data_IF_887722687104
#
_entry.id   IF_887722687104
#
_cell.length_a   1.000
_cell.length_b   1.000
_cell.length_c   1.000
_cell.angle_alpha   90.00
_cell.angle_beta   90.00
_cell.angle_gamma   90.00
#
_symmetry.space_group_name_H-M   'P 1'
#
loop_
_entity.id
_entity.type
_entity.pdbx_description
1 polymer ?
#
# COMPACT_ATOMS: atom_id res chain seq x y z
N UNK A 1 1.29 -16.25 17.12
CA UNK A 1 1.25 -15.98 18.34
C UNK A 1 2.00 -14.97 18.53
N UNK A 2 1.97 -13.69 17.66
CA UNK A 2 2.63 -12.13 17.87
C UNK A 2 1.98 -11.39 19.32
N UNK A 3 2.10 -11.25 19.84
CA UNK A 3 1.67 -9.93 21.33
C UNK A 3 1.84 -10.75 22.34
N UNK A 4 2.03 -12.21 22.76
CA UNK A 4 2.51 -13.10 23.93
C UNK A 4 3.92 -13.14 24.52
N UNK A 5 4.11 -12.58 25.32
CA UNK A 5 5.37 -12.76 26.12
C UNK A 5 5.50 -14.03 26.53
N UNK A 6 6.60 -14.84 26.49
CA UNK A 6 6.87 -16.13 27.01
C UNK A 6 6.84 -16.14 28.32
N UNK A 7 6.15 -16.40 29.32
CA UNK A 7 5.58 -16.82 30.46
C UNK A 7 4.51 -15.77 31.05
N UNK A 8 3.11 -15.69 30.21
CA UNK A 8 2.29 -15.65 31.42
C UNK A 8 0.95 -14.81 30.83
N UNK A 9 0.00 -14.37 31.53
CA UNK A 9 -0.98 -13.38 31.20
C UNK A 9 -0.94 -12.13 30.90
N UNK A 10 0.32 -11.62 30.26
CA UNK A 10 0.57 -10.50 29.86
C UNK A 10 0.61 -9.96 28.09
N UNK A 11 0.21 -9.55 27.72
CA UNK A 11 0.16 -9.37 26.16
C UNK A 11 0.18 -8.05 25.86
N UNK A 12 1.19 -7.96 24.66
CA UNK A 12 2.04 -6.67 23.85
C UNK A 12 1.01 -6.51 22.94
N UNK A 13 0.80 -4.67 22.84
CA UNK A 13 0.18 -4.08 21.56
C UNK A 13 1.22 -2.92 21.30
N UNK A 14 1.23 -2.53 19.55
CA UNK A 14 1.52 -1.19 19.44
C UNK A 14 2.85 -1.00 19.72
N UNK A 15 3.49 0.18 19.86
CA UNK A 15 5.59 0.06 19.44
C UNK A 15 6.51 -1.02 20.69
N UNK A 16 5.68 -1.34 21.47
CA UNK A 16 6.02 -2.38 22.23
C UNK A 16 6.19 -3.84 21.91
N UNK A 17 5.57 -4.09 20.60
CA UNK A 17 5.21 -5.37 19.80
C UNK A 17 6.28 -4.99 18.84
N UNK A 18 6.78 -5.96 17.77
CA UNK A 18 7.12 -6.34 16.88
C UNK A 18 6.89 -5.52 15.42
N UNK A 19 7.72 -5.06 14.62
CA UNK A 19 7.01 -4.23 13.31
C UNK A 19 7.01 -2.78 13.38
N UNK A 20 6.38 -2.10 12.77
CA UNK A 20 6.41 -0.64 12.73
C UNK A 20 5.73 0.18 13.46
N UNK A 21 6.14 1.32 14.60
CA UNK A 21 5.46 1.92 15.30
C UNK A 21 4.52 2.66 14.97
N UNK A 22 3.28 2.46 14.62
CA UNK A 22 2.16 3.16 13.56
C UNK A 22 0.71 3.18 14.72
N UNK A 23 0.10 3.99 14.60
CA UNK A 23 -1.00 4.37 15.30
C UNK A 23 -2.40 3.23 15.10
N UNK A 24 -2.68 2.99 14.36
CA UNK A 24 -3.63 2.18 13.39
C UNK A 24 -2.82 1.16 13.53
N UNK A 25 -1.61 0.62 13.58
CA UNK A 25 -1.41 -0.92 13.95
C UNK A 25 -1.48 -1.32 15.17
N UNK A 26 -1.22 -0.24 15.83
CA UNK A 26 -1.64 -0.50 17.70
C UNK A 26 -3.13 -0.64 17.97
N UNK A 27 -4.00 0.07 17.18
CA UNK A 27 -5.48 0.08 17.50
C UNK A 27 -5.56 -1.16 16.94
N UNK A 28 -5.72 -1.96 16.03
CA UNK A 28 -5.91 -3.23 15.89
C UNK A 28 -5.41 -4.50 16.36
N UNK A 29 -3.86 -4.35 16.50
CA UNK A 29 -3.59 -4.79 17.53
C UNK A 29 -4.23 -5.11 18.77
N UNK A 30 -4.39 -3.90 19.60
CA UNK A 30 -5.20 -3.72 20.56
C UNK A 30 -6.54 -4.91 20.51
N UNK A 31 -7.42 -4.22 19.76
CA UNK A 31 -8.52 -5.08 19.36
C UNK A 31 -8.54 -6.49 19.95
N UNK A 32 -7.77 -7.04 18.34
CA UNK A 32 -7.31 -8.57 18.94
C UNK A 32 -6.88 -8.83 19.91
N UNK A 33 -5.80 -8.12 20.67
CA UNK A 33 -5.22 -8.63 22.04
C UNK A 33 -6.77 -8.69 22.76
N UNK A 34 -7.68 -7.48 23.26
CA UNK A 34 -8.75 -7.88 23.56
C UNK A 34 -9.85 -8.69 23.58
N UNK A 35 -10.34 -9.27 21.93
CA UNK A 35 -10.88 -10.20 21.62
C UNK A 35 -10.37 -11.36 22.29
N UNK A 36 -8.79 -11.94 21.73
CA UNK A 36 -8.25 -12.64 22.64
C UNK A 36 -8.07 -13.28 24.50
N UNK A 37 -8.52 -12.05 25.20
CA UNK A 37 -8.40 -12.13 26.67
C UNK A 37 -9.89 -12.58 26.73
N UNK A 38 -10.80 -12.07 26.28
CA UNK A 38 -12.42 -12.33 26.22
C UNK A 38 -12.66 -13.83 25.88
N UNK A 39 -11.92 -14.82 25.13
CA UNK A 39 -11.83 -16.02 24.97
C UNK A 39 -12.35 -16.00 23.09
N UNK A 40 -12.73 -14.82 22.84
CA UNK A 40 -13.08 -15.32 21.33
C UNK A 40 -11.92 -15.39 20.56
N UNK A 41 -12.20 -16.00 19.36
CA UNK A 41 -11.10 -16.39 18.58
C UNK A 41 -10.54 -14.91 17.49
N UNK A 42 -9.32 -14.04 17.74
CA UNK A 42 -8.79 -13.04 17.27
C UNK A 42 -7.61 -13.39 16.85
N UNK A 43 -6.94 -13.17 15.55
CA UNK A 43 -6.02 -13.33 14.76
C UNK A 43 -5.42 -11.96 14.29
N UNK A 44 -4.07 -11.24 13.99
CA UNK A 44 -4.14 -10.70 13.40
C UNK A 44 -3.11 -10.96 11.97
N UNK A 45 -4.44 -10.93 10.96
CA UNK A 45 -3.91 -11.90 9.48
C UNK A 45 -4.06 -10.56 8.04
N UNK A 46 -3.78 -9.28 8.89
CA UNK A 46 -3.32 -8.78 7.74
C UNK A 46 -2.47 -8.60 6.89
N UNK A 47 -2.68 -9.02 5.44
CA UNK A 47 -1.59 -8.71 4.48
C UNK A 47 -0.58 -7.49 4.50
N UNK A 48 -1.14 -6.51 4.58
CA UNK A 48 -0.02 -5.41 4.85
C UNK A 48 -0.77 -4.23 5.54
N UNK A 49 -0.51 -3.34 6.44
CA UNK A 49 -0.28 -2.16 7.16
C UNK A 49 0.82 -0.69 6.06
N UNK A 50 -0.44 0.02 6.08
CA UNK A 50 0.01 0.79 5.09
C UNK A 50 0.79 2.28 6.63
N UNK A 51 1.61 2.89 5.86
CA UNK A 51 2.43 3.87 6.68
C UNK A 51 2.22 5.33 5.40
N UNK A 52 2.48 6.54 6.19
CA UNK A 52 1.83 7.80 5.77
C UNK A 52 2.81 8.44 6.63
N UNK A 53 3.84 9.67 5.93
CA UNK A 53 4.63 10.22 6.54
C UNK A 53 4.51 11.85 5.93
N UNK A 54 3.49 12.69 6.84
CA UNK A 54 3.11 13.80 6.31
C UNK A 54 4.13 15.14 6.03
N UNK A 55 5.18 14.84 5.47
CA UNK A 55 6.02 16.06 4.06
C UNK A 55 5.44 16.64 3.05
N UNK A 56 6.14 17.79 2.65
CA UNK A 56 5.59 18.11 1.44
C UNK A 56 6.71 18.04 0.13
N UNK A 57 5.75 17.12 -0.67
CA UNK A 57 4.64 16.21 -0.78
C UNK A 57 4.63 14.90 0.45
N UNK A 58 3.60 14.42 0.50
CA UNK A 58 3.35 12.98 1.25
C UNK A 58 4.07 12.57 0.68
N UNK A 59 4.42 11.25 1.76
CA UNK A 59 4.99 9.67 1.32
C UNK A 59 4.06 8.95 1.96
N UNK A 60 3.04 7.97 1.21
CA UNK A 60 2.54 6.91 1.34
C UNK A 60 3.07 5.68 0.96
N UNK A 61 3.14 4.31 1.65
CA UNK A 61 3.57 2.94 1.51
C UNK A 61 3.07 1.90 2.15
N UNK A 62 2.50 0.77 0.98
CA UNK A 62 1.91 -0.34 1.86
C UNK A 62 2.87 -1.49 1.14
N UNK A 63 2.95 -2.48 1.42
CA UNK A 63 3.45 -3.79 1.36
C UNK A 63 4.78 -3.69 0.86
N UNK A 64 5.24 -4.47 0.00
CA UNK A 64 6.62 -5.01 -0.43
C UNK A 64 6.73 -3.88 -1.53
N UNK A 65 8.24 -3.11 -1.29
CA UNK A 65 9.11 -2.52 -2.26
C UNK A 65 9.72 -3.96 -3.41
N UNK A 66 10.15 -3.26 -4.70
CA UNK A 66 10.76 -4.35 -5.59
C UNK A 66 11.71 -5.27 -4.97
N UNK A 67 12.59 -4.79 -4.23
CA UNK A 67 13.47 -5.64 -3.52
C UNK A 67 13.24 -6.05 -2.41
N UNK A 68 12.51 -6.08 -2.04
CA UNK A 68 11.85 -6.85 -1.04
C UNK A 68 10.54 -8.08 -1.55
N UNK A 69 10.21 -7.64 -2.81
CA UNK A 69 9.09 -8.84 -3.59
C UNK A 69 10.53 -9.61 -4.15
N UNK A 70 11.72 -9.20 -4.25
CA UNK A 70 12.65 -9.95 -4.73
C UNK A 70 12.88 -11.02 -3.75
N UNK A 71 13.67 -10.52 -2.66
CA UNK A 71 14.01 -11.18 -1.59
C UNK A 71 13.15 -12.30 -1.06
N UNK A 72 11.98 -11.96 -1.47
CA UNK A 72 10.61 -12.68 -0.89
C UNK A 72 10.13 -13.87 -2.08
N UNK A 73 11.14 -14.10 -3.16
CA UNK A 73 11.05 -14.60 -4.16
C UNK A 73 10.42 -14.60 -5.46
N UNK A 74 9.33 -13.47 -5.08
CA UNK A 74 8.62 -13.00 -6.30
C UNK A 74 9.35 -12.69 -7.26
N UNK A 75 8.84 -12.40 -8.62
CA UNK A 75 9.40 -11.85 -10.00
C UNK A 75 8.44 -10.27 -9.99
N UNK A 76 8.92 -9.43 -9.62
CA UNK A 76 8.22 -8.57 -9.56
C UNK A 76 8.20 -7.25 -11.11
N UNK A 77 7.10 -7.28 -11.22
CA UNK A 77 6.77 -6.13 -11.81
C UNK A 77 6.50 -4.61 -11.02
N UNK A 78 7.05 -3.48 -12.22
CA UNK A 78 7.20 -2.28 -11.43
C UNK A 78 6.12 -1.50 -12.45
N UNK A 79 5.35 -0.72 -12.12
CA UNK A 79 4.68 0.34 -13.12
C UNK A 79 4.80 1.74 -12.19
N UNK A 80 4.74 2.81 -12.89
CA UNK A 80 5.01 4.30 -12.36
C UNK A 80 4.74 5.09 -13.22
N UNK A 81 3.81 6.33 -12.14
CA UNK A 81 3.16 7.28 -13.20
C UNK A 81 3.45 8.39 -12.17
N UNK A 82 4.74 9.00 -13.09
CA UNK A 82 4.69 10.54 -12.47
C UNK A 82 4.10 11.43 -12.39
N UNK A 83 3.94 12.69 -11.72
CA UNK A 83 2.80 13.26 -10.98
C UNK A 83 2.51 14.73 -11.82
N UNK A 84 3.98 14.71 -12.33
CA UNK A 84 3.75 16.11 -13.69
C UNK A 84 3.02 15.67 -14.89
N UNK A 85 2.83 14.52 -14.69
CA UNK A 85 1.98 13.51 -16.06
C UNK A 85 0.39 13.67 -15.52
N UNK A 86 -0.01 13.71 -13.97
CA UNK A 86 -1.84 13.96 -13.95
C UNK A 86 -1.86 15.74 -13.86
N UNK A 87 -3.34 15.47 -14.97
CA UNK A 87 -3.63 16.59 -14.96
C UNK A 87 -4.48 17.37 -13.30
N UNK A 88 -4.60 16.42 -12.39
CA UNK A 88 -5.39 17.47 -11.38
C UNK A 88 -3.92 17.49 -10.28
N UNK A 89 -2.90 16.73 -10.13
CA UNK A 89 -1.61 17.59 -9.86
C UNK A 89 -1.01 18.86 -10.46
N UNK A 90 -1.39 19.05 -12.10
CA UNK A 90 -1.49 20.42 -12.40
C UNK A 90 -1.71 21.28 -12.09
N UNK A 91 -3.57 20.59 -11.84
CA UNK A 91 -4.53 21.92 -11.00
C UNK A 91 -4.22 22.38 -9.66
N UNK A 92 -3.19 21.83 -9.00
CA UNK A 92 -2.83 22.11 -7.98
C UNK A 92 -1.69 23.01 -7.96
N UNK A 93 -0.89 22.71 -8.69
CA UNK A 93 0.56 23.43 -8.76
C UNK A 93 1.79 22.51 -8.06
N UNK A 94 1.25 21.23 -8.17
CA UNK A 94 2.04 20.49 -7.01
C UNK A 94 2.16 19.20 -7.60
N UNK A 95 2.73 19.12 -8.37
CA UNK A 95 3.13 17.69 -9.96
C UNK A 95 4.55 17.03 -9.39
N UNK A 96 5.20 17.27 -8.38
CA UNK A 96 5.90 16.41 -8.01
C UNK A 96 5.87 15.53 -6.93
N UNK A 97 6.52 14.36 -7.70
CA UNK A 97 6.85 12.98 -7.10
C UNK A 97 6.16 12.01 -8.06
N UNK A 98 5.64 10.98 -7.83
CA UNK A 98 5.13 9.82 -8.27
C UNK A 98 4.07 8.50 -7.80
N UNK A 99 3.55 7.99 -8.19
CA UNK A 99 2.82 6.41 -7.70
C UNK A 99 3.66 5.59 -8.64
N UNK A 100 3.78 4.87 -7.49
CA UNK A 100 4.53 3.44 -7.97
C UNK A 100 3.92 2.06 -7.40
N UNK A 101 3.61 0.87 -8.26
CA UNK A 101 2.88 -0.26 -7.89
C UNK A 101 4.26 -0.89 -8.50
N UNK A 102 4.00 -1.70 -7.42
CA UNK A 102 4.81 -3.47 -6.91
C UNK A 102 3.81 -4.78 -7.19
N UNK A 103 3.74 -5.39 -8.60
CA UNK A 103 3.56 -6.60 -8.88
C UNK A 103 3.56 -7.83 -8.60
N UNK A 104 3.42 -9.07 -8.96
CA UNK A 104 4.26 -10.00 -8.93
C UNK A 104 3.85 -11.02 -10.61
N UNK A 105 5.04 -10.89 -11.63
CA UNK A 105 4.55 -11.02 -12.84
C UNK A 105 4.26 -12.59 -13.10
N UNK A 106 4.01 -13.08 -12.46
CA UNK A 106 3.78 -14.96 -12.63
C UNK A 106 2.62 -15.08 -12.17
N UNK A 107 1.83 -14.14 -11.19
CA UNK A 107 0.20 -14.67 -10.75
C UNK A 107 -0.35 -13.03 -11.07
N UNK A 108 0.03 -12.00 -11.37
CA UNK A 108 -0.13 -10.64 -11.08
C UNK A 108 -0.78 -9.96 -9.92
N UNK A 109 -0.31 -11.00 -9.17
CA UNK A 109 -0.95 -10.20 -7.82
C UNK A 109 -0.15 -8.95 -7.38
N UNK A 110 -0.77 -7.74 -6.85
CA UNK A 110 -0.52 -6.47 -6.49
C UNK A 110 -0.14 -6.88 -4.73
N UNK A 111 1.19 -6.31 -4.80
CA UNK A 111 2.56 -6.81 -3.54
C UNK A 111 2.93 -5.45 -2.89
N UNK A 112 2.65 -4.48 -3.61
CA UNK A 112 2.49 -3.08 -2.48
C UNK A 112 2.81 -1.88 -3.92
N UNK A 113 2.84 -0.74 -2.87
CA UNK A 113 3.05 0.48 -3.40
C UNK A 113 3.51 1.72 -2.76
N UNK A 114 4.42 2.78 -3.88
CA UNK A 114 5.13 3.69 -2.90
C UNK A 114 4.82 5.03 -3.38
N UNK A 115 3.82 5.93 -2.60
CA UNK A 115 3.50 7.02 -3.19
C UNK A 115 4.28 8.14 -3.23
N UNK A 116 4.46 9.04 -3.75
CA UNK A 116 5.11 10.38 -3.19
C UNK A 116 4.15 11.77 -3.94
N UNK A 117 3.39 12.33 -3.44
CA UNK A 117 2.32 13.12 -3.89
C UNK A 117 1.63 13.87 -2.60
N UNK A 118 0.80 14.73 -3.48
CA UNK A 118 -0.20 15.44 -2.58
C UNK A 118 -0.92 14.62 -1.98
N UNK A 119 -1.87 14.33 -0.95
CA UNK A 119 -2.84 13.58 -0.79
C UNK A 119 -2.10 11.52 -0.51
N UNK A 120 -0.94 11.62 -0.69
CA UNK A 120 -0.39 10.01 -0.40
C UNK A 120 -0.67 9.71 0.73
N UNK A 121 -1.15 10.02 1.43
CA UNK A 121 -1.61 9.59 3.14
C UNK A 121 -3.10 8.89 2.33
N UNK A 122 -4.47 9.96 1.64
CA UNK A 122 -5.70 9.23 0.88
C UNK A 122 -5.42 8.09 0.40
N UNK A 123 -4.20 8.66 -0.76
CA UNK A 123 -4.27 7.68 -1.84
C UNK A 123 -3.78 6.18 -1.70
N UNK A 124 -3.02 5.91 -0.52
CA UNK A 124 -2.52 4.54 -0.40
C UNK A 124 -3.28 3.68 0.36
N UNK A 125 -4.76 4.14 0.51
CA UNK A 125 -5.74 3.21 1.36
C UNK A 125 -6.56 2.49 0.41
N UNK A 126 -6.62 2.82 -1.33
CA UNK A 126 -6.92 2.39 -1.90
C UNK A 126 -6.41 0.99 -2.46
N UNK A 127 -4.78 1.30 -2.69
CA UNK A 127 -3.74 -0.28 -2.67
C UNK A 127 -3.72 -1.12 -1.49
N UNK A 128 -3.66 -0.40 -0.45
CA UNK A 128 -3.78 -1.29 0.68
C UNK A 128 -5.26 -2.51 1.04
N UNK A 129 -6.13 -1.96 0.44
CA UNK A 129 -7.54 -2.86 0.00
C UNK A 129 -7.36 -3.22 -1.31
N UNK A 130 -6.45 -3.10 -1.96
CA UNK A 130 -6.37 -4.09 -3.02
C UNK A 130 -5.73 -5.14 -2.42
N UNK A 131 -4.33 -5.03 -1.83
CA UNK A 131 -3.46 -6.02 -1.37
C UNK A 131 -4.32 -6.66 -0.63
N UNK A 132 -5.44 -6.46 0.39
CA UNK A 132 -6.07 -6.85 1.77
C UNK A 132 -7.21 -8.06 0.64
N UNK A 133 -7.74 -7.85 -0.20
CA UNK A 133 -8.78 -8.09 -1.10
C UNK A 133 -7.67 -9.93 -2.09
N UNK A 134 -6.80 -9.39 -2.31
CA UNK A 134 -5.82 -9.99 -3.47
C UNK A 134 -5.79 -9.66 -4.76
N UNK A 135 -6.47 -8.55 -4.97
CA UNK A 135 -6.10 -7.82 -6.48
C UNK A 135 -4.91 -7.81 -7.29
N UNK A 136 -5.25 -8.27 -8.58
CA UNK A 136 -3.98 -8.06 -9.19
C UNK A 136 -3.65 -6.75 -9.60
N UNK A 137 -2.74 -6.84 -10.43
CA UNK A 137 -2.07 -5.49 -10.93
C UNK A 137 -3.32 -4.99 -12.14
N UNK A 138 -3.69 -5.59 -12.63
CA UNK A 138 -5.11 -6.01 -13.96
C UNK A 138 -6.05 -5.40 -13.33
N UNK A 139 -6.54 -5.75 -12.26
CA UNK A 139 -7.90 -4.89 -11.53
C UNK A 139 -7.73 -3.60 -11.39
N UNK A 140 -6.66 -3.53 -10.63
CA UNK A 140 -6.15 -1.48 -10.61
C UNK A 140 -6.16 -1.00 -11.85
N UNK A 141 -5.72 -1.47 -13.09
CA UNK A 141 -5.84 -1.29 -14.17
C UNK A 141 -7.08 -0.94 -15.05
N UNK A 142 -8.51 -2.07 -14.74
CA UNK A 142 -9.52 -2.19 -15.13
C UNK A 142 -10.32 -1.35 -14.75
N UNK A 143 -9.98 -0.73 -13.23
CA UNK A 143 -10.75 0.03 -12.48
C UNK A 143 -10.73 1.16 -12.84
N UNK A 144 -12.11 1.90 -13.35
CA UNK A 144 -12.64 3.02 -13.98
C UNK A 144 -12.61 4.20 -12.58
N UNK A 145 -11.14 5.23 -13.24
CA UNK A 145 -11.42 5.87 -11.84
C UNK A 145 -11.80 7.46 -12.37
N UNK A 146 -12.31 7.99 -11.64
CA UNK A 146 -12.61 9.46 -11.80
C UNK A 146 -12.25 10.66 -12.57
N UNK A 147 -12.19 11.50 -13.61
CA UNK A 147 -11.31 12.20 -14.08
C UNK A 147 -11.85 13.76 -14.09
N UNK A 148 -11.57 14.92 -13.46
CA UNK A 148 -9.61 14.80 -13.17
C UNK A 148 -9.58 14.25 -11.74
N UNK A 149 -8.83 13.68 -11.45
CA UNK A 149 -8.10 12.44 -9.57
C UNK A 149 -7.11 12.70 -9.30
N UNK A 150 -6.31 12.85 -8.72
CA UNK A 150 -4.94 11.94 -8.33
C UNK A 150 -5.54 10.51 -8.35
N UNK A 151 -6.31 10.24 -7.97
CA UNK A 151 -6.24 8.66 -8.13
C UNK A 151 -6.18 7.66 -9.47
N UNK A 152 -6.11 8.68 -10.47
CA UNK A 152 -5.68 7.95 -11.69
C UNK A 152 -4.97 8.11 -11.95
N UNK A 153 -3.85 8.53 -11.13
CA UNK A 153 -2.73 7.85 -11.31
C UNK A 153 -2.22 6.60 -10.52
N UNK A 154 -3.08 6.34 -9.78
CA UNK A 154 -2.91 4.62 -9.49
C UNK A 154 -2.84 4.16 -10.31
N UNK A 155 -4.45 3.60 -11.18
CA UNK A 155 -4.47 2.72 -12.93
C UNK A 155 -3.40 3.11 -13.32
N UNK A 156 -3.35 4.27 -14.02
CA UNK A 156 -1.65 4.94 -14.89
C UNK A 156 -0.69 3.81 -13.97
N UNK A 157 -0.35 3.93 -13.05
CA UNK A 157 1.28 3.30 -12.62
C UNK A 157 0.39 1.72 -12.73
N UNK A 158 -0.40 1.06 -12.86
CA UNK A 158 -1.16 -0.20 -13.15
C UNK A 158 -0.80 -0.45 -14.61
N UNK A 159 -1.68 0.27 -15.39
CA UNK A 159 -1.46 0.26 -16.75
C UNK A 159 0.16 0.10 -17.26
N UNK A 160 1.05 1.09 -16.69
CA UNK A 160 2.21 1.29 -16.80
C UNK A 160 2.97 0.09 -16.54
N UNK A 161 2.34 -0.67 -15.44
CA UNK A 161 3.45 -2.42 -15.30
C UNK A 161 2.81 -3.42 -16.16
N UNK A 162 1.68 -3.25 -16.86
CA UNK A 162 1.17 -3.98 -17.97
C UNK A 162 1.39 -3.14 -19.43
N UNK A 163 2.48 -2.28 -19.85
CA UNK A 163 2.91 -1.57 -21.00
C UNK A 163 1.61 -0.95 -21.93
N UNK A 164 0.85 -0.77 -21.16
CA UNK A 164 -0.54 -0.11 -21.21
C UNK A 164 -1.09 1.31 -21.04
N UNK A 165 0.17 2.12 -20.53
CA UNK A 165 -0.16 3.40 -19.68
C UNK A 165 -0.38 4.71 -21.43
N UNK A 166 -1.64 5.60 -20.89
CA UNK A 166 -1.24 6.27 -22.22
C UNK A 166 -0.72 8.24 -21.69
N UNK A 167 -0.35 7.98 -20.17
CA UNK A 167 0.38 8.99 -20.07
C UNK A 167 1.26 9.51 -19.25
N UNK A 168 2.50 7.81 -19.49
CA UNK A 168 3.63 7.88 -19.92
C UNK A 168 4.18 6.82 -20.11
N UNK A 169 5.20 6.68 -20.63
CA UNK A 169 5.87 6.33 -21.10
C UNK A 169 6.01 5.11 -20.95
N UNK A 170 6.11 3.50 -21.53
CA UNK A 170 5.44 2.10 -21.34
C UNK A 170 7.22 1.82 -21.41
N UNK A 171 7.61 1.00 -20.60
CA UNK A 171 8.79 0.33 -20.42
C UNK A 171 8.90 -0.85 -20.69
#
# INVERSE_FOLDING_TARGET
GRGRPAGGPLSAAGAVAAGPMLAHKAGAEGIAAAESIAGEPAALDHRAIPAAVFTDPEIGTVGMTEAEAEAAGYDPIVGEMPMRASGRALTFGESDGFVRLVGDRGTGTLLGAQIVAPEASELIAEVGLGIELGATIEDVADTIHTHPTLSEATMEAAENALEQAIHTLNR
#
